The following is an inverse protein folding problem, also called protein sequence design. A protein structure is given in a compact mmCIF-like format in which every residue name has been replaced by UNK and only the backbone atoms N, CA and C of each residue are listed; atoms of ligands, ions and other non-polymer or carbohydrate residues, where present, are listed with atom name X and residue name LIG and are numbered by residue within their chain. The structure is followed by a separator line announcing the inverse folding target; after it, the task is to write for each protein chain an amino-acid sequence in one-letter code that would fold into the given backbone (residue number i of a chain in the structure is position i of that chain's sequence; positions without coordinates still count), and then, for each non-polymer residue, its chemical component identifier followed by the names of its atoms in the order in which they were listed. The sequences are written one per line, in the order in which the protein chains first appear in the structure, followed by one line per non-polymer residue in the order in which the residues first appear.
data_IF_673923467240
#
_entry.id   IF_673923467240
#
_cell.length_a   1.000
_cell.length_b   1.000
_cell.length_c   1.000
_cell.angle_alpha   90.00
_cell.angle_beta   90.00
_cell.angle_gamma   90.00
#
_symmetry.space_group_name_H-M   'P 1'
#
loop_
_entity.id
_entity.type
_entity.pdbx_description
1 polymer ?
#
# COMPACT_ATOMS: atom_id res chain seq x y z
N UNK A 1 -0.35 -0.45 6.86
CA UNK A 1 0.60 -0.03 8.17
C UNK A 1 -0.01 0.04 9.12
N UNK A 2 0.08 -0.67 9.97
CA UNK A 2 -1.04 -0.34 11.21
C UNK A 2 -0.67 0.93 11.77
N UNK A 3 -2.04 1.46 12.00
CA UNK A 3 -1.47 3.51 12.23
C UNK A 3 -1.19 3.37 13.74
N UNK A 4 -0.11 2.56 14.32
CA UNK A 4 0.07 3.13 15.86
C UNK A 4 1.03 4.09 16.19
N UNK A 5 1.35 4.27 16.87
CA UNK A 5 2.74 5.50 17.10
C UNK A 5 3.54 4.97 18.27
N UNK A 6 2.97 3.86 19.22
CA UNK A 6 4.21 2.88 19.81
C UNK A 6 5.53 3.12 19.93
N UNK A 7 6.30 3.40 18.70
CA UNK A 7 7.54 3.42 18.15
C UNK A 7 8.03 4.86 17.96
N UNK A 8 6.48 5.90 17.62
CA UNK A 8 6.62 7.53 16.99
C UNK A 8 7.47 8.07 17.49
N UNK A 9 8.31 7.96 19.27
CA UNK A 9 9.39 8.17 19.45
C UNK A 9 10.83 8.24 18.62
N UNK A 10 11.20 7.25 17.98
CA UNK A 10 12.04 6.69 17.28
C UNK A 10 12.31 7.19 15.84
N UNK A 11 11.15 8.23 15.30
CA UNK A 11 11.03 8.80 13.80
C UNK A 11 11.49 10.10 14.52
N UNK A 12 10.64 10.71 15.66
CA UNK A 12 11.07 12.26 16.26
C UNK A 12 12.06 12.56 16.58
N UNK A 13 13.29 10.93 17.36
CA UNK A 13 14.19 11.69 17.35
C UNK A 13 15.54 11.65 16.09
N UNK A 14 14.91 10.99 15.05
CA UNK A 14 15.33 11.10 13.73
C UNK A 14 15.41 12.34 12.50
N UNK A 15 14.30 13.25 12.90
CA UNK A 15 13.36 13.80 12.52
C UNK A 15 12.19 13.46 10.41
N UNK A 16 12.02 12.63 11.14
CA UNK A 16 11.40 11.69 9.99
C UNK A 16 9.80 11.95 10.26
N UNK A 17 9.27 12.60 9.41
CA UNK A 17 7.92 12.61 9.02
C UNK A 17 7.15 11.84 9.44
N UNK A 18 5.88 11.87 10.52
CA UNK A 18 5.16 10.37 10.54
C UNK A 18 3.58 10.83 10.26
N UNK A 19 2.53 10.77 9.95
CA UNK A 19 1.15 10.77 9.32
C UNK A 19 0.67 9.38 9.79
N UNK A 20 0.09 9.68 10.76
CA UNK A 20 -0.58 8.28 12.02
C UNK A 20 -2.40 8.38 11.12
N UNK A 21 -1.96 7.59 9.68
CA UNK A 21 -3.40 7.24 9.03
C UNK A 21 -3.50 6.05 8.73
N UNK A 22 -4.73 5.30 8.74
CA UNK A 22 -4.60 3.57 7.89
C UNK A 22 -4.39 4.55 6.42
N UNK A 23 -3.93 3.83 5.83
CA UNK A 23 -4.59 3.95 4.03
C UNK A 23 -5.28 2.53 3.84
N UNK A 24 -6.44 3.11 3.25
CA UNK A 24 -7.70 2.22 2.79
C UNK A 24 -7.88 2.91 1.41
N UNK A 25 -8.88 1.67 1.07
CA UNK A 25 -9.92 1.52 -0.12
C UNK A 25 -10.16 3.41 -0.92
N UNK A 26 -10.59 3.72 0.49
CA UNK A 26 -11.24 5.17 0.02
C UNK A 26 -10.22 6.21 0.24
N UNK A 27 -9.51 6.61 1.08
CA UNK A 27 -8.79 7.17 1.04
C UNK A 27 -7.34 7.10 0.69
N UNK A 28 -6.64 5.99 -0.20
CA UNK A 28 -5.20 5.62 -0.78
C UNK A 28 -4.87 7.39 -1.82
N UNK A 29 -5.76 7.20 -2.68
CA UNK A 29 -5.05 8.49 -3.46
C UNK A 29 -5.17 9.85 -2.75
N UNK A 30 -5.85 10.03 -1.95
CA UNK A 30 -6.48 11.56 -1.44
C UNK A 30 -5.12 11.49 -0.56
N UNK A 31 -4.55 10.29 0.01
CA UNK A 31 -3.62 10.29 0.95
C UNK A 31 -2.24 10.46 0.33
N UNK A 32 -1.83 9.77 -0.63
CA UNK A 32 -0.56 9.95 -0.77
C UNK A 32 -0.44 9.68 -2.12
N UNK A 33 -1.15 10.37 -2.45
CA UNK A 33 -0.55 11.16 -4.22
C UNK A 33 0.26 12.83 -3.75
N UNK A 34 -0.22 13.60 -2.73
CA UNK A 34 0.60 14.58 -2.16
C UNK A 34 1.78 14.24 -1.32
N UNK A 35 2.07 13.13 -0.52
CA UNK A 35 3.15 12.76 -0.32
C UNK A 35 4.10 12.00 -1.23
N UNK A 36 3.55 11.52 -2.00
CA UNK A 36 4.22 11.01 -3.53
C UNK A 36 4.90 11.89 -4.57
N UNK A 37 4.17 12.66 -4.57
CA UNK A 37 4.62 13.57 -5.40
C UNK A 37 4.97 15.42 -5.12
N UNK A 38 5.52 14.80 -3.37
CA UNK A 38 6.43 16.18 -2.89
C UNK A 38 7.50 16.27 -2.99
N UNK A 39 8.07 16.70 -4.32
CA UNK A 39 9.45 16.90 -4.40
C UNK A 39 9.79 17.28 -6.20
N UNK A 40 11.11 17.27 -6.42
CA UNK A 40 11.17 17.98 -7.76
C UNK A 40 11.67 17.09 -8.54
N UNK A 41 11.19 15.69 -7.86
CA UNK A 41 12.23 14.29 -8.98
C UNK A 41 11.12 13.34 -8.43
N UNK A 42 11.36 12.34 -9.26
CA UNK A 42 11.15 10.74 -9.44
C UNK A 42 10.95 10.13 -7.69
N UNK A 43 9.56 10.37 -7.19
CA UNK A 43 9.17 9.62 -5.67
C UNK A 43 9.64 8.39 -5.83
N UNK A 44 9.54 7.11 -4.15
CA UNK A 44 9.70 5.50 -4.22
C UNK A 44 8.86 5.88 -3.38
N UNK A 45 8.17 4.70 -3.11
CA UNK A 45 7.54 3.61 -2.16
C UNK A 45 7.50 2.55 -1.52
N UNK A 46 7.87 2.26 -0.64
CA UNK A 46 8.20 1.75 -0.17
C UNK A 46 7.37 1.16 0.58
N UNK A 47 6.39 0.18 0.31
CA UNK A 47 5.49 -0.31 1.24
C UNK A 47 5.71 -1.92 2.07
N UNK A 48 5.96 -1.13 3.46
CA UNK A 48 5.98 -2.24 4.19
C UNK A 48 4.55 -2.53 5.40
N UNK A 49 3.46 -2.71 4.63
CA UNK A 49 2.41 -2.46 5.13
C UNK A 49 1.65 -3.83 5.44
N UNK A 50 0.76 -3.92 6.16
CA UNK A 50 -0.69 -4.88 6.37
C UNK A 50 -1.42 -4.48 6.14
N UNK A 51 -2.86 -4.77 5.49
CA UNK A 51 -4.21 -4.18 5.12
C UNK A 51 -4.32 -3.37 4.10
N UNK A 52 -3.67 -3.35 3.25
CA UNK A 52 -3.48 -2.42 2.27
C UNK A 52 -3.25 -3.31 1.08
N UNK A 53 -4.16 -2.78 -0.13
CA UNK A 53 -4.04 -3.37 -1.78
C UNK A 53 -2.71 -3.06 -2.37
N UNK A 54 -1.68 -3.94 -2.31
CA UNK A 54 -0.19 -3.76 -3.00
C UNK A 54 -0.97 -3.88 -4.87
N UNK A 55 -1.55 -4.16 -5.47
CA UNK A 55 -2.35 -4.33 -6.48
C UNK A 55 -2.25 -2.08 -7.14
N UNK A 56 -3.40 -2.02 -6.07
CA UNK A 56 -3.89 -0.65 -6.05
C UNK A 56 -2.71 0.57 -5.74
N UNK A 57 -1.99 0.14 -5.20
CA UNK A 57 -0.75 1.15 -4.48
C UNK A 57 0.57 1.41 -5.63
N UNK A 58 0.56 -0.07 -6.19
CA UNK A 58 1.29 -0.31 -7.36
C UNK A 58 0.81 0.70 -8.40
N UNK A 59 -0.01 0.76 -9.10
CA UNK A 59 -1.19 1.54 -10.06
C UNK A 59 -0.91 2.51 -10.11
N UNK A 60 -1.59 3.65 -8.40
CA UNK A 60 -1.04 4.46 -8.64
C UNK A 60 0.27 5.35 -8.33
N UNK A 61 1.06 4.30 -8.06
CA UNK A 61 2.75 4.75 -8.26
C UNK A 61 3.19 4.67 -9.78
N UNK A 62 2.60 3.86 -10.46
CA UNK A 62 2.97 3.80 -12.17
C UNK A 62 2.09 5.58 -12.17
N UNK A 63 0.98 5.23 -12.19
CA UNK A 63 0.30 6.79 -12.63
C UNK A 63 1.16 7.78 -12.00
N UNK A 64 1.47 8.04 -11.42
CA UNK A 64 2.50 9.21 -10.96
C UNK A 64 3.70 8.77 -11.65
N UNK A 65 4.21 8.45 -11.68
CA UNK A 65 5.74 7.94 -12.29
C UNK A 65 6.36 8.01 -10.96
N UNK A 66 5.85 7.14 -9.94
CA UNK A 66 6.66 6.65 -8.72
C UNK A 66 6.87 5.56 -8.93
N UNK A 67 8.54 5.34 -8.42
CA UNK A 67 8.97 3.69 -8.11
C UNK A 67 8.20 3.26 -6.80
N UNK A 68 8.15 1.59 -7.33
CA UNK A 68 7.22 1.10 -6.07
C UNK A 68 7.93 -0.35 -5.41
N UNK A 69 7.78 -0.65 -4.29
CA UNK A 69 8.33 -1.85 -4.34
C UNK A 69 7.37 -2.74 -2.74
N UNK A 70 7.06 -3.56 -2.57
CA UNK A 70 6.69 -4.26 -1.70
C UNK A 70 6.90 -5.75 -1.30
N UNK A 71 7.08 -6.01 0.13
CA UNK A 71 7.01 -7.80 -0.12
C UNK A 71 6.23 -9.00 0.17
N UNK A 72 5.16 -8.44 0.01
CA UNK A 72 3.65 -9.21 -0.42
C UNK A 72 2.79 -8.18 -1.33
N UNK A 73 1.88 -9.79 -1.94
CA UNK A 73 0.86 -9.18 -3.20
C UNK A 73 -0.60 -8.73 -2.32
N UNK A 74 -0.74 -7.78 -0.97
CA UNK A 74 -1.63 -7.95 0.14
C UNK A 74 -2.79 -7.46 -0.35
N UNK A 75 -3.88 -7.86 0.09
CA UNK A 75 -4.91 -7.30 -0.64
C UNK A 75 -6.03 -6.50 0.54
N UNK A 76 -6.51 -5.30 0.27
CA UNK A 76 -7.55 -4.53 1.02
C UNK A 76 -8.15 -5.51 2.55
N UNK A 77 -7.77 -4.87 3.71
CA UNK A 77 -8.93 -5.12 4.88
C UNK A 77 -10.37 -5.71 4.69
N UNK A 78 -10.52 -7.17 5.06
CA UNK A 78 -11.16 -7.84 5.49
C UNK A 78 -11.62 -9.04 3.97
N UNK A 79 -10.52 -8.79 3.38
CA UNK A 79 -10.46 -9.98 2.04
C UNK A 79 -10.54 -11.17 2.96
N UNK A 80 -9.31 -11.39 3.77
CA UNK A 80 -9.10 -12.42 4.28
C UNK A 80 -10.34 -13.29 5.13
N UNK A 81 -11.18 -13.10 5.52
CA UNK A 81 -12.25 -12.88 6.61
C UNK A 81 -13.43 -12.99 5.72
N UNK A 82 -13.21 -12.96 4.45
CA UNK A 82 -14.76 -12.95 3.45
C UNK A 82 -15.32 -14.82 3.59
N UNK A 83 -16.17 -14.36 4.72
CA UNK A 83 -16.98 -16.32 4.25
C UNK A 83 -17.23 -16.70 2.97
N UNK A 84 -17.59 -15.63 2.10
CA UNK A 84 -18.64 -15.90 1.32
C UNK A 84 -17.42 -16.08 0.02
N UNK A 85 -16.13 -15.71 -0.11
CA UNK A 85 -15.54 -16.05 -0.96
C UNK A 85 -15.16 -17.47 -0.93
N UNK A 86 -14.83 -18.13 -2.42
CA UNK A 86 -14.40 -19.02 -2.59
C UNK A 86 -13.19 -19.45 -2.59
N UNK A 87 -12.41 -21.04 -1.35
CA UNK A 87 -11.42 -20.80 -1.09
C UNK A 87 -10.13 -20.41 -2.30
N UNK A 88 -10.65 -21.07 -3.60
CA UNK A 88 -9.79 -20.42 -4.41
C UNK A 88 -8.98 -18.77 -5.04
N UNK A 89 -10.11 -18.26 -4.85
CA UNK A 89 -10.11 -17.07 -4.55
C UNK A 89 -9.10 -16.62 -3.66
N UNK A 90 -8.92 -17.06 -2.69
CA UNK A 90 -7.74 -16.12 -1.29
C UNK A 90 -6.44 -16.98 -1.35
N UNK A 91 -6.15 -17.92 -2.19
CA UNK A 91 -4.92 -18.45 -2.57
C UNK A 91 -3.76 -17.21 -2.96
N UNK A 92 -2.39 -17.17 -2.26
CA UNK A 92 -1.64 -15.80 -3.20
C UNK A 92 -1.39 -16.27 -4.83
N UNK A 93 -1.84 -17.43 -5.05
CA UNK A 93 -1.77 -17.78 -6.43
C UNK A 93 -2.97 -16.55 -7.09
N UNK A 94 -3.71 -16.70 -6.57
CA UNK A 94 -4.94 -15.99 -7.34
C UNK A 94 -4.80 -14.59 -7.16
N UNK A 95 -4.01 -13.65 -6.17
CA UNK A 95 -3.57 -12.46 -5.78
C UNK A 95 -2.35 -12.58 -6.83
N UNK A 96 -1.94 -13.40 -6.67
CA UNK A 96 -0.45 -13.09 -7.60
C UNK A 96 -0.68 -13.16 -9.33
N UNK A 97 -1.97 -13.32 -9.46
CA UNK A 97 -2.75 -13.73 -11.18
C UNK A 97 -3.09 -11.86 -11.42
N UNK A 98 -3.80 -10.94 -10.16
CA UNK A 98 -3.97 -10.25 -11.00
C UNK A 98 -3.13 -9.11 -11.01
N UNK A 99 -1.97 -9.26 -10.73
CA UNK A 99 -0.51 -8.26 -10.53
C UNK A 99 -0.24 -8.55 -12.35
N UNK A 100 0.07 -10.11 -12.61
CA UNK A 100 0.47 -10.42 -13.75
C UNK A 100 -0.55 -10.13 -15.19
N UNK A 101 -2.13 -10.08 -14.74
CA UNK A 101 -2.80 -9.68 -15.52
C UNK A 101 -2.99 -8.08 -15.92
N UNK A 102 -2.78 -7.39 -14.73
CA UNK A 102 -2.36 -5.87 -14.93
C UNK A 102 -1.25 -5.23 -16.19
N UNK A 103 -1.55 -4.85 -17.41
CA UNK A 103 -0.71 -4.36 -18.41
C UNK A 103 -0.44 -2.76 -18.35
N UNK A 104 1.09 -3.15 -18.03
CA UNK A 104 1.38 -1.84 -17.93
C UNK A 104 1.34 -0.52 -19.64
#
# INVERSE_FOLDING_TARGET
IDPRDTDRKLLDERGITFVQDAVTKKNYKKLLTPLLTNGGGQGFCVNLSVDTSSLELMKLCRKLGVLYVDTVVEPWLGFYFDDKADNAARTNYALRESVREEIA
#
